data_IF_670321644591
#
_entry.id   IF_670321644591
#
_cell.length_a   1.000
_cell.length_b   1.000
_cell.length_c   1.000
_cell.angle_alpha   90.00
_cell.angle_beta   90.00
_cell.angle_gamma   90.00
#
_symmetry.space_group_name_H-M   'P 1'
#
loop_
_entity.id
_entity.type
_entity.pdbx_description
1 polymer ?
#
# COMPACT_ATOMS: atom_id res chain seq x y z
N UNK A 1 6.35 18.27 12.45
CA UNK A 1 6.01 16.59 11.92
C UNK A 1 7.12 16.10 11.28
N UNK A 2 7.36 14.77 11.28
CA UNK A 2 8.44 13.61 10.81
C UNK A 2 7.43 12.78 10.01
N UNK A 3 7.67 12.30 8.71
CA UNK A 3 7.33 11.37 7.74
C UNK A 3 8.42 11.29 6.78
N UNK A 4 8.40 9.80 6.68
CA UNK A 4 8.49 8.56 5.75
C UNK A 4 8.35 8.03 4.99
N UNK A 5 8.84 8.34 3.62
CA UNK A 5 8.30 7.69 2.64
C UNK A 5 9.22 6.49 1.89
N UNK A 6 8.99 5.26 1.95
CA UNK A 6 9.61 4.15 0.92
C UNK A 6 9.32 4.09 -0.51
N UNK A 7 10.42 4.13 -1.52
CA UNK A 7 10.30 3.96 -2.59
C UNK A 7 10.39 5.75 -3.13
N UNK A 8 10.73 6.94 -2.70
CA UNK A 8 10.87 8.01 -2.22
C UNK A 8 10.97 8.78 -3.62
N UNK A 9 12.11 7.86 -4.16
CA UNK A 9 12.58 8.73 -6.06
C UNK A 9 11.88 8.08 -6.93
N UNK A 10 10.75 7.19 -6.45
CA UNK A 10 9.78 6.73 -7.59
C UNK A 10 8.85 7.76 -8.04
N UNK A 11 7.98 7.21 -9.11
CA UNK A 11 6.86 8.26 -9.54
C UNK A 11 6.32 8.62 -8.48
N UNK A 12 5.42 7.88 -8.07
CA UNK A 12 4.75 7.63 -7.18
C UNK A 12 5.36 8.67 -5.68
N UNK A 13 6.27 8.07 -5.69
CA UNK A 13 6.74 8.59 -4.49
C UNK A 13 7.29 10.11 -4.23
N UNK A 14 7.56 10.51 -4.97
CA UNK A 14 7.81 11.90 -5.69
C UNK A 14 6.53 12.78 -5.19
N UNK A 15 5.91 12.07 -5.57
CA UNK A 15 4.21 13.18 -5.12
C UNK A 15 3.96 12.89 -4.34
N UNK A 16 3.91 11.99 -3.56
CA UNK A 16 4.00 11.83 -1.97
C UNK A 16 4.75 12.32 -0.85
N UNK A 17 6.09 12.42 -1.20
CA UNK A 17 6.92 13.45 -0.71
C UNK A 17 6.61 14.72 -0.85
N UNK A 18 6.21 15.32 -2.23
CA UNK A 18 5.43 16.73 -2.67
C UNK A 18 4.67 16.94 -1.64
N UNK A 19 3.32 16.27 -1.78
CA UNK A 19 2.21 16.20 -0.61
C UNK A 19 2.66 16.71 1.01
N UNK A 20 3.58 15.65 1.46
CA UNK A 20 3.47 15.98 2.58
C UNK A 20 4.63 16.76 3.05
N UNK A 21 5.45 17.41 2.14
CA UNK A 21 5.92 18.52 2.15
C UNK A 21 4.86 19.99 2.07
N UNK A 22 4.02 19.87 1.58
CA UNK A 22 2.98 20.78 1.37
C UNK A 22 2.27 20.73 2.77
N UNK A 23 2.07 19.71 3.07
CA UNK A 23 1.73 20.03 4.69
C UNK A 23 2.59 20.05 6.00
N UNK A 24 3.49 20.33 5.95
CA UNK A 24 4.61 20.84 6.35
C UNK A 24 5.53 19.77 7.32
N UNK A 25 5.49 18.52 6.64
CA UNK A 25 5.87 17.40 7.12
C UNK A 25 7.62 17.96 6.77
N UNK A 26 8.90 17.43 7.54
CA UNK A 26 9.71 17.22 6.90
C UNK A 26 10.12 15.50 6.44
N UNK A 27 10.18 15.22 5.26
CA UNK A 27 10.05 14.37 4.63
C UNK A 27 11.46 13.25 4.25
N UNK A 28 11.88 12.12 5.02
CA UNK A 28 12.41 11.64 4.74
C UNK A 28 12.22 10.56 3.03
N UNK A 29 13.47 10.19 2.48
CA UNK A 29 12.91 9.36 1.67
C UNK A 29 14.09 8.24 1.98
N UNK A 30 12.98 6.75 1.68
CA UNK A 30 14.18 5.63 2.21
C UNK A 30 13.91 5.16 0.62
N UNK A 31 14.46 4.59 -0.56
CA UNK A 31 15.21 4.20 -1.57
C UNK A 31 16.38 3.74 -2.06
N UNK A 32 16.80 2.44 -2.85
CA UNK A 32 17.25 2.31 -3.26
C UNK A 32 18.46 2.92 -3.58
N UNK A 33 18.38 3.92 -4.15
CA UNK A 33 19.29 4.65 -4.84
C UNK A 33 19.81 5.91 -3.80
N UNK A 34 19.05 5.60 -2.47
CA UNK A 34 20.19 6.42 -1.24
C UNK A 34 20.00 5.67 -0.14
N UNK A 35 20.61 4.00 -0.84
CA UNK A 35 20.83 3.21 0.07
C UNK A 35 20.01 2.27 1.06
N UNK A 36 18.80 2.59 1.12
CA UNK A 36 17.79 1.62 1.85
C UNK A 36 17.14 1.03 1.49
N UNK A 37 17.21 -0.13 1.34
CA UNK A 37 16.71 -1.52 1.14
C UNK A 37 15.43 -1.95 2.11
N UNK A 38 14.43 -1.99 1.50
CA UNK A 38 13.08 -2.68 2.13
C UNK A 38 13.07 -3.82 2.62
N UNK A 39 13.72 -4.79 1.95
CA UNK A 39 13.87 -5.93 2.39
C UNK A 39 14.86 -6.23 3.51
N UNK A 40 15.76 -5.56 3.89
CA UNK A 40 16.31 -5.87 4.40
C UNK A 40 16.14 -5.26 6.21
N UNK A 41 15.48 -6.36 7.07
CA UNK A 41 15.46 -6.03 8.20
C UNK A 41 16.57 -5.13 9.05
N UNK A 42 17.68 -5.53 8.81
CA UNK A 42 18.49 -4.19 9.85
C UNK A 42 18.39 -2.67 8.70
N UNK A 43 18.31 -3.13 7.86
CA UNK A 43 17.93 -1.35 7.41
C UNK A 43 16.37 -0.74 8.00
N UNK A 44 15.33 -1.30 8.47
CA UNK A 44 14.75 -1.14 8.82
C UNK A 44 15.13 -0.80 10.44
N UNK A 45 16.00 -1.22 11.26
CA UNK A 45 16.23 -1.33 12.73
C UNK A 45 16.89 0.39 12.77
N UNK A 46 17.19 0.72 12.04
CA UNK A 46 18.03 2.53 11.80
C UNK A 46 16.68 3.31 11.62
N UNK A 47 15.67 3.16 11.66
CA UNK A 47 14.61 3.86 11.26
C UNK A 47 13.44 4.32 12.22
N UNK A 48 13.48 5.71 13.01
CA UNK A 48 13.09 6.41 13.66
C UNK A 48 11.68 6.70 14.05
N UNK A 49 11.29 7.14 14.75
CA UNK A 49 10.00 7.63 15.17
C UNK A 49 9.65 8.32 14.33
N UNK A 50 8.22 8.25 13.12
CA UNK A 50 7.74 9.49 12.45
C UNK A 50 6.29 9.78 13.04
N UNK A 51 5.68 10.81 12.35
CA UNK A 51 4.34 11.06 12.83
C UNK A 51 3.31 10.48 11.71
N UNK A 52 4.15 9.98 10.16
CA UNK A 52 3.73 9.11 8.94
C UNK A 52 4.59 8.45 8.35
N UNK A 53 4.15 7.76 8.03
CA UNK A 53 5.01 6.86 7.14
C UNK A 53 3.83 6.19 5.77
N UNK A 54 4.72 6.27 4.81
CA UNK A 54 4.18 6.25 3.29
C UNK A 54 4.81 4.99 2.72
N UNK A 55 4.63 3.75 2.90
CA UNK A 55 4.97 2.34 2.72
C UNK A 55 4.64 1.57 1.42
N UNK A 56 5.46 2.75 0.47
CA UNK A 56 5.20 3.26 -1.30
C UNK A 56 6.30 1.69 -2.26
N UNK A 57 7.33 1.79 -1.79
CA UNK A 57 8.57 0.77 -2.33
C UNK A 57 7.67 -0.19 -2.90
N UNK A 58 7.67 -0.81 -4.17
CA UNK A 58 7.27 -1.75 -4.95
C UNK A 58 7.56 -2.11 -6.89
N UNK A 59 7.58 -3.10 -6.72
CA UNK A 59 7.84 -3.34 -8.45
C UNK A 59 6.84 -4.17 -8.98
N UNK A 60 6.68 -4.68 -10.54
CA UNK A 60 6.04 -5.20 -10.96
C UNK A 60 6.73 -6.89 -11.15
N UNK A 61 6.43 -8.08 -11.39
CA UNK A 61 7.04 -8.95 -11.67
C UNK A 61 8.05 -9.20 -12.25
N UNK A 62 7.39 -8.72 -13.80
CA UNK A 62 8.65 -8.68 -14.85
C UNK A 62 8.44 -10.19 -15.49
N UNK A 63 7.60 -11.15 -15.06
CA UNK A 63 7.31 -12.40 -15.79
C UNK A 63 7.32 -13.16 -14.91
N UNK A 64 6.97 -14.83 -15.35
CA UNK A 64 6.85 -15.84 -14.42
C UNK A 64 7.81 -16.62 -13.93
N UNK A 65 8.22 -16.78 -13.22
CA UNK A 65 9.36 -17.21 -12.70
C UNK A 65 9.88 -17.20 -11.19
N UNK A 66 10.63 -18.61 -10.81
CA UNK A 66 10.98 -18.40 -9.51
C UNK A 66 11.65 -16.60 -8.48
N UNK A 67 12.37 -16.56 -9.49
CA UNK A 67 13.35 -15.27 -9.19
C UNK A 67 12.19 -14.18 -9.08
N UNK A 68 11.86 -13.50 -10.42
CA UNK A 68 11.03 -12.48 -10.30
C UNK A 68 9.85 -12.74 -9.22
N UNK A 69 9.13 -13.97 -8.94
CA UNK A 69 8.39 -13.86 -7.64
C UNK A 69 8.88 -13.75 -6.27
N UNK A 70 9.94 -14.70 -6.25
CA UNK A 70 11.16 -13.99 -5.16
C UNK A 70 11.18 -12.71 -4.62
N UNK A 71 11.73 -11.76 -6.17
CA UNK A 71 11.99 -10.25 -5.57
C UNK A 71 10.20 -9.54 -5.46
N UNK A 72 9.51 -9.87 -6.13
CA UNK A 72 8.30 -9.06 -6.21
C UNK A 72 7.55 -10.07 -4.90
N UNK A 73 7.85 -10.34 -4.12
CA UNK A 73 7.19 -10.91 -3.05
C UNK A 73 8.30 -10.16 -1.78
N UNK A 74 9.36 -10.23 -1.99
CA UNK A 74 10.50 -9.33 -1.14
C UNK A 74 10.00 -7.54 -1.30
N UNK A 75 10.04 -7.34 -2.37
CA UNK A 75 9.85 -5.93 -2.51
C UNK A 75 8.60 -5.58 -2.34
N UNK A 76 7.63 -5.94 -2.34
CA UNK A 76 6.18 -5.67 -2.37
C UNK A 76 5.27 -5.93 -1.28
N UNK A 77 5.60 -7.37 -0.50
CA UNK A 77 4.82 -8.02 0.67
C UNK A 77 6.33 -7.74 1.76
N UNK A 78 7.10 -8.14 2.14
CA UNK A 78 8.05 -8.18 3.39
C UNK A 78 8.78 -6.89 3.34
N UNK A 79 8.71 -5.49 2.49
CA UNK A 79 9.21 -4.60 2.51
C UNK A 79 7.86 -3.66 3.33
N UNK A 80 6.90 -4.00 3.29
CA UNK A 80 5.38 -3.71 3.55
C UNK A 80 4.79 -4.12 5.31
N UNK A 81 5.48 -5.25 5.26
CA UNK A 81 5.10 -6.19 6.92
C UNK A 81 6.74 -5.52 7.30
N UNK A 82 7.98 -5.25 7.24
CA UNK A 82 8.86 -5.38 7.98
C UNK A 82 8.77 -3.54 8.32
N UNK A 83 8.21 -2.98 7.57
CA UNK A 83 7.99 -1.40 7.73
C UNK A 83 6.70 -1.35 8.93
N UNK A 84 6.05 -2.22 8.95
CA UNK A 84 5.11 -1.90 9.57
C UNK A 84 5.24 -2.69 11.14
N UNK A 85 5.98 -3.16 11.40
CA UNK A 85 6.87 -4.04 12.48
C UNK A 85 7.61 -3.32 13.32
N UNK A 86 8.57 -2.78 11.96
CA UNK A 86 9.03 -1.16 12.51
C UNK A 86 8.72 -0.30 13.69
N UNK A 87 7.83 0.35 12.49
CA UNK A 87 7.15 1.48 13.29
C UNK A 87 6.01 1.54 14.23
N UNK A 88 5.32 0.28 14.40
CA UNK A 88 4.53 -0.19 15.75
C UNK A 88 5.62 -0.11 16.78
N UNK A 89 6.96 -0.51 16.72
CA UNK A 89 7.99 -0.41 18.25
C UNK A 89 8.62 0.88 18.76
N UNK A 90 8.35 1.71 17.21
CA UNK A 90 9.23 2.49 17.66
C UNK A 90 7.88 4.50 17.73
N UNK A 91 6.70 3.83 17.41
CA UNK A 91 5.53 5.30 16.92
C UNK A 91 4.82 4.97 18.20
N UNK A 92 4.54 5.73 18.77
CA UNK A 92 3.52 6.14 19.86
C UNK A 92 1.99 6.19 19.33
N UNK A 93 2.28 7.15 18.43
CA UNK A 93 0.32 7.39 17.51
C UNK A 93 1.02 7.81 15.98
N UNK A 94 -0.27 8.31 15.41
CA UNK A 94 0.24 8.81 13.85
C UNK A 94 -0.37 7.75 12.81
N UNK A 95 -0.08 7.57 11.83
CA UNK A 95 -0.44 7.00 10.41
C UNK A 95 0.54 6.53 9.62
N UNK A 96 0.26 5.22 9.05
CA UNK A 96 0.48 3.98 8.21
C UNK A 96 0.28 3.84 6.97
N UNK A 97 0.65 4.40 5.61
CA UNK A 97 -0.32 3.69 4.69
C UNK A 97 0.52 3.32 3.88
N UNK A 98 -0.41 1.91 2.94
CA UNK A 98 0.64 1.03 2.11
C UNK A 98 0.33 1.35 1.09
N UNK A 99 0.96 1.31 0.08
CA UNK A 99 0.91 1.17 -1.29
C UNK A 99 0.32 0.11 -1.29
N UNK A 100 -0.52 -0.34 -1.86
CA UNK A 100 -1.76 -1.81 -2.41
C UNK A 100 -1.88 -1.72 -4.08
N UNK A 101 -2.97 -1.98 -4.25
CA UNK A 101 -2.94 -2.06 -6.11
C UNK A 101 -4.78 -2.22 -6.46
N UNK A 102 -5.46 -1.69 -7.15
CA UNK A 102 -6.43 -2.44 -7.57
C UNK A 102 -6.35 -3.90 -8.18
N UNK A 103 -5.56 -4.34 -8.12
CA UNK A 103 -4.69 -5.64 -8.29
C UNK A 103 -4.35 -6.87 -7.37
N UNK A 104 -4.76 -5.79 -6.09
CA UNK A 104 -5.30 -6.32 -4.55
C UNK A 104 -6.84 -6.79 -4.35
N UNK A 105 -7.76 -5.91 -4.61
CA UNK A 105 -8.63 -5.84 -4.95
C UNK A 105 -9.22 -7.13 -5.85
N UNK A 106 -8.96 -6.80 -6.98
CA UNK A 106 -9.29 -7.76 -7.79
C UNK A 106 -8.30 -8.89 -8.89
N UNK A 107 -8.42 -10.03 -9.73
CA UNK A 107 -7.83 -10.47 -9.99
C UNK A 107 -6.67 -9.87 -11.70
N UNK A 108 -5.55 -10.22 -11.72
CA UNK A 108 -5.15 -9.66 -12.86
C UNK A 108 -4.19 -10.41 -13.63
N UNK A 109 -5.09 -11.16 -14.76
CA UNK A 109 -4.18 -11.76 -15.02
C UNK A 109 -2.87 -11.32 -16.07
N UNK A 110 -2.80 -10.55 -16.52
CA UNK A 110 -1.67 -9.90 -16.94
C UNK A 110 0.02 -10.42 -16.15
N UNK A 111 -0.67 -10.19 -14.50
CA UNK A 111 0.79 -10.18 -13.78
C UNK A 111 0.11 -10.84 -12.11
N UNK A 112 -0.46 -12.26 -12.67
CA UNK A 112 -0.77 -13.05 -11.31
C UNK A 112 0.05 -13.04 -9.76
N UNK A 113 1.39 -13.01 -10.18
CA UNK A 113 2.35 -12.64 -8.95
C UNK A 113 2.42 -11.38 -8.21
N UNK A 114 2.13 -10.24 -8.92
CA UNK A 114 2.00 -8.77 -8.87
C UNK A 114 0.62 -8.68 -8.14
N UNK A 115 -0.62 -9.25 -8.41
CA UNK A 115 -1.42 -9.35 -7.90
C UNK A 115 -1.62 -10.29 -6.59
N UNK A 116 -0.85 -11.31 -6.72
CA UNK A 116 -0.77 -12.36 -4.97
C UNK A 116 -0.11 -10.91 -4.29
N UNK A 117 0.62 -10.32 -5.01
CA UNK A 117 1.63 -9.67 -3.51
C UNK A 117 0.48 -8.33 -3.00
N UNK A 118 -0.06 -7.53 -4.20
CA UNK A 118 -0.91 -6.67 -3.81
C UNK A 118 -2.38 -6.92 -2.78
N UNK A 119 -2.78 -8.44 -3.29
CA UNK A 119 -3.86 -8.87 -2.44
C UNK A 119 -3.07 -9.53 -0.82
N UNK A 120 -1.90 -9.78 -0.82
CA UNK A 120 -0.85 -9.90 0.41
C UNK A 120 -0.83 -8.81 1.31
N UNK A 121 -0.92 -7.51 0.47
CA UNK A 121 -0.68 -6.07 1.48
C UNK A 121 -2.16 -5.68 1.63
N UNK A 122 -3.40 -5.49 0.84
CA UNK A 122 -4.62 -5.58 1.47
C UNK A 122 -5.25 -6.43 2.56
N UNK A 123 -4.83 -7.75 2.52
CA UNK A 123 -5.49 -8.89 3.72
C UNK A 123 -4.40 -8.36 4.79
N UNK A 124 -3.11 -8.17 4.76
CA UNK A 124 -2.29 -7.71 6.05
C UNK A 124 -2.73 -6.45 6.25
N UNK A 125 -2.83 -5.65 6.02
CA UNK A 125 -2.94 -4.13 6.44
C UNK A 125 -5.04 -4.20 7.39
N UNK A 126 -5.62 -5.17 6.78
CA UNK A 126 -6.95 -5.26 7.65
C UNK A 126 -6.84 -5.80 8.27
N UNK A 127 -6.00 -6.52 8.87
CA UNK A 127 -5.81 -7.69 9.75
C UNK A 127 -4.90 -7.41 10.71
N UNK A 128 -4.06 -6.39 10.46
CA UNK A 128 -2.93 -6.07 11.17
C UNK A 128 -3.73 -4.85 11.77
N UNK A 129 -4.45 -4.16 11.10
CA UNK A 129 -4.42 -2.50 11.83
C UNK A 129 -5.10 -2.70 13.52
N UNK A 130 -5.79 -3.95 13.43
CA UNK A 130 -6.28 -3.18 15.14
C UNK A 130 -5.43 -3.80 16.09
N UNK A 131 -4.13 -4.36 15.87
CA UNK A 131 -2.96 -5.30 16.93
C UNK A 131 -1.97 -3.82 16.53
N UNK A 132 -2.19 -2.09 15.77
CA UNK A 132 -1.20 -1.23 15.88
C UNK A 132 -1.48 0.01 16.83
N UNK A 133 -3.03 -0.15 16.87
CA UNK A 133 -3.37 0.94 17.78
C UNK A 133 -2.52 1.63 18.82
N UNK A 134 -2.45 2.75 18.66
CA UNK A 134 -2.99 3.41 18.52
C UNK A 134 -2.90 4.04 16.92
N UNK A 135 -1.68 3.78 16.76
CA UNK A 135 -1.47 4.20 15.18
C UNK A 135 -2.73 3.59 14.04
N UNK A 136 -2.84 4.43 13.41
CA UNK A 136 -3.93 3.69 12.28
C UNK A 136 -3.02 3.37 11.16
N UNK A 137 -3.40 2.74 10.47
CA UNK A 137 -2.91 1.65 9.48
C UNK A 137 -3.53 1.23 8.07
N UNK A 138 -3.85 1.64 6.96
CA UNK A 138 -4.35 1.71 5.83
C UNK A 138 -3.63 1.51 4.35
N UNK A 139 -4.26 1.27 3.53
CA UNK A 139 -3.86 1.17 2.26
C UNK A 139 -4.68 2.01 1.15
N UNK A 140 -3.78 2.27 0.22
CA UNK A 140 -4.32 2.88 -1.18
C UNK A 140 -3.86 1.67 -2.14
N UNK A 141 -5.45 1.84 -2.82
CA UNK A 141 -5.12 0.87 -4.42
C UNK A 141 -5.35 1.54 -5.52
N UNK A 142 -4.38 2.27 -6.20
CA UNK A 142 -4.42 2.71 -7.14
C UNK A 142 -4.81 1.62 -8.33
N UNK A 143 -5.52 2.50 -9.56
CA UNK A 143 -5.41 2.03 -11.30
C UNK A 143 -4.19 2.16 -11.22
N UNK A 144 -3.86 1.79 -13.11
CA UNK A 144 -2.45 2.34 -14.02
C UNK A 144 -2.21 3.61 -13.42
N UNK A 145 -0.84 4.07 -12.74
CA UNK A 145 -0.92 5.38 -12.63
C UNK A 145 0.40 5.48 -13.15
N UNK A 146 0.31 6.74 -14.10
CA UNK A 146 1.45 7.52 -14.57
C UNK A 146 2.70 7.88 -14.14
N UNK A 147 3.36 6.57 -14.32
CA UNK A 147 4.92 6.22 -13.95
C UNK A 147 5.58 5.76 -15.03
N UNK A 148 6.74 6.05 -14.31
CA UNK A 148 7.81 4.51 -14.88
C UNK A 148 7.65 3.14 -15.18
N UNK A 149 7.06 2.59 -14.08
CA UNK A 149 6.48 1.80 -13.71
C UNK A 149 5.39 0.79 -14.72
N UNK A 150 5.08 1.65 -15.98
CA UNK A 150 4.14 1.08 -16.80
C UNK A 150 4.93 1.77 -18.17
N UNK A 151 6.39 2.16 -18.14
CA UNK A 151 6.48 2.44 -19.48
C UNK A 151 6.77 1.29 -20.61
N UNK A 152 6.69 0.15 -20.23
CA UNK A 152 6.67 -1.20 -20.75
C UNK A 152 5.15 -1.68 -21.48
N UNK A 153 4.03 -1.07 -21.42
CA UNK A 153 3.19 -0.86 -21.76
C UNK A 153 2.69 0.60 -21.99
N UNK A 154 3.18 1.42 -21.92
CA UNK A 154 2.39 3.00 -22.50
C UNK A 154 2.16 3.15 -23.72
N UNK A 155 2.74 2.12 -24.69
CA UNK A 155 2.26 2.92 -26.07
C UNK A 155 0.60 1.71 -26.79
N UNK A 156 1.03 0.66 -25.82
CA UNK A 156 -0.62 0.20 -25.98
C UNK A 156 -1.42 0.93 -25.40
N UNK A 157 -1.16 1.55 -24.17
CA UNK A 157 -2.79 2.27 -23.56
C UNK A 157 -2.88 3.82 -24.29
N UNK A 158 -1.69 4.25 -25.09
CA UNK A 158 -2.38 5.27 -25.29
C UNK A 158 -2.90 5.15 -26.63
N UNK A 159 -2.54 4.25 -27.41
CA UNK A 159 -3.30 3.76 -28.78
C UNK A 159 -5.12 3.64 -28.21
N UNK A 160 -4.98 2.54 -26.79
CA UNK A 160 -6.45 2.44 -26.37
C UNK A 160 -7.17 3.31 -25.58
N UNK A 161 -6.18 4.70 -25.32
CA UNK A 161 -6.83 5.78 -25.23
C UNK A 161 -7.44 5.85 -23.63
N UNK A 162 -6.43 4.82 -23.12
CA UNK A 162 -7.11 4.52 -21.54
C UNK A 162 -6.66 5.44 -20.30
N UNK A 163 -7.38 5.52 -19.16
CA UNK A 163 -6.96 7.05 -18.72
C UNK A 163 -6.07 6.35 -17.36
N UNK A 164 -5.24 6.99 -17.52
CA UNK A 164 -4.23 7.23 -16.39
C UNK A 164 -4.55 7.73 -14.95
N UNK A 165 -4.63 6.99 -13.70
CA UNK A 165 -4.12 7.49 -12.35
C UNK A 165 -3.03 9.15 -12.62
N UNK A 166 -3.30 10.40 -11.98
CA UNK A 166 -1.53 10.73 -12.38
C UNK A 166 -1.36 10.39 -10.73
N UNK A 167 -0.27 10.56 -10.31
CA UNK A 167 0.39 10.63 -9.26
C UNK A 167 0.10 11.50 -7.96
N UNK A 168 0.06 12.23 -8.42
CA UNK A 168 -0.96 13.76 -7.30
C UNK A 168 -2.28 13.04 -7.17
N UNK A 169 -3.23 12.55 -7.73
CA UNK A 169 -4.10 11.85 -7.03
C UNK A 169 -4.24 11.04 -6.22
N UNK A 170 -3.46 10.00 -6.69
CA UNK A 170 -2.39 9.06 -5.32
C UNK A 170 -2.24 9.51 -3.70
N UNK A 171 -1.65 10.72 -4.81
CA UNK A 171 -1.07 11.21 -2.85
C UNK A 171 -1.85 11.85 -2.51
N UNK A 172 -2.82 12.81 -3.29
CA UNK A 172 -3.92 13.04 -2.21
C UNK A 172 -4.98 12.12 -1.87
N UNK A 173 -5.04 10.43 -2.10
CA UNK A 173 -5.62 9.24 -1.68
C UNK A 173 -4.74 9.23 -0.51
N UNK A 174 -3.88 8.95 -0.78
CA UNK A 174 -2.75 8.78 0.69
C UNK A 174 -2.51 9.75 2.13
N UNK A 175 -3.34 11.13 1.34
CA UNK A 175 -3.36 12.56 2.45
C UNK A 175 -4.71 12.10 3.17
N UNK A 176 -5.60 11.97 2.37
CA UNK A 176 -7.23 11.37 3.01
C UNK A 176 -6.60 10.40 4.44
N UNK A 177 -6.28 9.59 3.58
CA UNK A 177 -6.08 7.68 4.23
C UNK A 177 -5.11 8.25 5.75
N UNK A 178 -4.46 9.31 5.59
CA UNK A 178 -3.34 9.51 6.80
C UNK A 178 -4.53 10.67 7.49
N UNK A 179 -5.14 11.69 7.04
CA UNK A 179 -5.57 12.82 7.56
C UNK A 179 -6.91 12.02 8.54
N UNK A 180 -7.55 11.14 7.96
CA UNK A 180 -8.90 10.65 8.01
C UNK A 180 -8.69 9.80 9.19
N UNK A 181 -9.57 9.53 10.28
CA UNK A 181 -10.09 8.97 11.38
C UNK A 181 -10.04 7.13 11.44
N UNK A 182 -9.84 6.96 9.84
CA UNK A 182 -10.53 5.41 9.94
C UNK A 182 -8.61 4.71 10.00
N UNK A 183 -8.72 3.32 10.35
CA UNK A 183 -8.12 2.00 10.07
C UNK A 183 -8.60 0.86 9.49
N UNK A 184 -7.69 0.47 9.38
CA UNK A 184 -8.04 -0.87 8.16
C UNK A 184 -8.56 -0.88 7.00
N UNK A 185 -8.76 0.15 6.57
CA UNK A 185 -9.24 0.68 5.70
C UNK A 185 -8.43 0.89 4.11
N UNK A 186 -8.93 0.33 2.95
CA UNK A 186 -8.23 0.28 1.25
C UNK A 186 -9.33 1.05 0.04
N UNK A 187 -7.89 2.22 0.42
CA UNK A 187 -9.21 3.27 -0.46
C UNK A 187 -8.74 3.39 -2.01
N UNK A 188 -9.85 2.73 -2.69
CA UNK A 188 -9.27 3.08 -4.59
C UNK A 188 -9.12 4.45 -4.98
N UNK A 189 -8.46 4.38 -5.98
CA UNK A 189 -7.76 5.46 -6.71
C UNK A 189 -8.38 5.08 -7.94
N UNK A 190 -8.97 5.89 -8.96
CA UNK A 190 -9.44 5.75 -10.19
C UNK A 190 -9.71 6.41 -10.68
N UNK A 191 -8.91 7.04 -12.36
CA UNK A 191 -9.23 8.30 -12.88
C UNK A 191 -10.85 9.15 -12.90
N UNK A 192 -11.32 9.83 -12.92
CA UNK A 192 -12.69 10.08 -12.26
C UNK A 192 -13.55 10.20 -11.88
N UNK A 193 -12.91 9.45 -11.06
CA UNK A 193 -14.26 8.87 -9.68
C UNK A 193 -13.03 9.84 -8.09
N UNK A 194 -13.98 10.12 -7.38
CA UNK A 194 -13.04 10.40 -5.89
C UNK A 194 -12.63 9.72 -5.32
N UNK A 195 -11.86 9.64 -4.81
CA UNK A 195 -10.83 8.49 -3.87
C UNK A 195 -11.95 7.83 -2.41
N UNK A 196 -11.42 6.49 -2.07
CA UNK A 196 -12.89 5.99 -1.26
C UNK A 196 -12.39 5.11 -0.79
N UNK A 197 -12.72 4.74 0.73
CA UNK A 197 -12.58 3.24 1.19
C UNK A 197 -13.64 2.33 0.56
N UNK A 198 -12.50 1.45 -0.42
CA UNK A 198 -13.14 -0.03 -0.59
C UNK A 198 -14.48 -0.73 0.06
N UNK A 199 -15.60 -1.01 -0.06
CA UNK A 199 -16.72 -1.77 0.60
C UNK A 199 -16.23 -3.30 0.41
N UNK A 200 -15.63 -4.41 1.46
CA UNK A 200 -15.58 -5.39 1.26
C UNK A 200 -17.17 -6.07 1.69
N UNK A 201 -17.14 -6.86 0.82
CA UNK A 201 -18.64 -7.89 1.09
C UNK A 201 -18.53 -8.46 2.36
N UNK A 202 -19.35 -8.62 3.18
CA UNK A 202 -19.60 -9.58 4.15
C UNK A 202 -19.44 -10.98 4.04
N UNK A 203 -18.99 -12.06 4.35
CA UNK A 203 -18.73 -13.22 4.10
C UNK A 203 -20.12 -14.06 4.68
N UNK A 204 -20.96 -14.85 3.61
CA UNK A 204 -21.95 -15.20 4.60
C UNK A 204 -21.06 -16.18 6.07
N UNK A 205 -22.36 -16.10 6.77
CA UNK A 205 -21.85 -16.70 8.35
C UNK A 205 -22.03 -18.08 8.41
N UNK A 206 -21.33 -18.75 9.01
CA UNK A 206 -21.79 -20.51 8.88
C UNK A 206 -23.36 -20.70 9.41
N UNK A 207 -24.33 -22.02 9.19
CA UNK A 207 -25.27 -22.27 9.53
C UNK A 207 -25.48 -23.69 9.71
N UNK A 208 -26.50 -24.04 11.27
CA UNK A 208 -26.82 -25.37 11.48
C UNK A 208 -28.27 -25.29 11.24
N UNK A 209 -28.98 -26.04 10.95
CA UNK A 209 -30.55 -26.18 10.47
C UNK A 209 -30.88 -25.30 9.49
N UNK A 210 -30.12 -24.69 8.79
CA UNK A 210 -30.82 -23.69 8.43
C UNK A 210 -30.76 -21.88 9.01
N UNK A 211 -30.12 -22.50 10.43
CA UNK A 211 -29.72 -20.63 11.02
C UNK A 211 -28.65 -20.47 10.94
N UNK A 212 -28.14 -19.02 11.50
CA UNK A 212 -27.12 -18.83 11.03
C UNK A 212 -26.79 -18.88 12.92
N UNK A 213 -25.33 -19.34 12.70
CA UNK A 213 -24.44 -19.38 14.04
C UNK A 213 -23.55 -18.49 14.25
N UNK A 214 -23.08 -17.79 15.23
CA UNK A 214 -22.61 -16.79 15.64
C UNK A 214 -21.17 -16.65 14.68
N UNK A 215 -20.51 -15.47 14.84
CA UNK A 215 -19.37 -15.43 14.85
C UNK A 215 -18.19 -16.35 15.71
N UNK A 216 -17.15 -16.83 14.99
CA UNK A 216 -16.19 -18.03 15.63
C UNK A 216 -15.66 -16.95 16.83
N UNK A 217 -15.38 -17.67 17.94
CA UNK A 217 -14.55 -17.09 19.40
C UNK A 217 -13.09 -16.60 18.89
N UNK A 218 -12.67 -17.02 17.65
CA UNK A 218 -11.31 -16.75 17.34
C UNK A 218 -11.04 -15.21 16.63
N UNK A 219 -12.52 -14.87 16.26
CA UNK A 219 -12.78 -13.38 15.52
C UNK A 219 -12.49 -12.13 16.54
N UNK A 220 -11.71 -12.10 17.44
CA UNK A 220 -11.60 -11.22 18.53
C UNK A 220 -10.43 -10.82 18.86
#
# INVERSE_FOLDING_TARGET
MKALVTGGEGGLGRALRARLEGEGFHVESLDLTNGFDVTSPEAWERVEAVDVACLNAGVLTGGLNYENYRRAVSGNVDGVVLGVLRLQQVMDAGAIVATASLAGLTGMPSDPVYSLTKHAVVGFVRSMAPHVAPIRLNAVCPGLADTPMIDGQRTELEAASFPLVQPAEVAEAMWRAVSGGGTGECWFVQPGREPAPFRFPNLPGPRVDGERVGEPPIAS
#
